data_IF_196974304221
#
_entry.id   IF_196974304221
#
_cell.length_a   1.000
_cell.length_b   1.000
_cell.length_c   1.000
_cell.angle_alpha   90.00
_cell.angle_beta   90.00
_cell.angle_gamma   90.00
#
_symmetry.space_group_name_H-M   'P 1'
#
loop_
_entity.id
_entity.type
_entity.pdbx_description
1 polymer ?
#
# COMPACT_ATOMS: atom_id res chain seq x y z
N UNK A 1 63.07 -51.03 -19.86
CA UNK A 1 64.27 -49.87 -19.47
C UNK A 1 63.11 -49.48 -18.20
N UNK A 2 63.79 -49.30 -17.44
CA UNK A 2 63.11 -48.72 -15.77
C UNK A 2 63.51 -47.61 -15.52
N UNK A 3 62.13 -46.68 -15.24
CA UNK A 3 62.58 -45.47 -14.96
C UNK A 3 63.25 -45.33 -13.27
N UNK A 4 64.52 -44.29 -12.89
CA UNK A 4 64.94 -44.58 -11.68
C UNK A 4 64.28 -44.18 -11.00
N UNK A 5 63.91 -44.95 -9.41
CA UNK A 5 63.43 -44.42 -8.28
C UNK A 5 63.25 -43.47 -8.21
N UNK A 6 64.05 -42.44 -7.80
CA UNK A 6 63.65 -41.38 -7.28
C UNK A 6 62.97 -40.01 -8.60
N UNK A 7 62.30 -40.72 -9.09
CA UNK A 7 61.42 -39.81 -10.28
C UNK A 7 60.39 -39.93 -9.95
N UNK A 8 59.86 -41.27 -9.34
CA UNK A 8 59.03 -42.01 -9.14
C UNK A 8 58.67 -41.00 -7.53
N UNK A 9 59.63 -40.92 -6.76
CA UNK A 9 59.07 -39.86 -5.04
C UNK A 9 58.63 -38.57 -5.53
N UNK A 10 59.64 -37.52 -6.92
CA UNK A 10 59.25 -36.43 -6.88
C UNK A 10 57.93 -35.97 -7.90
N UNK A 11 57.49 -36.91 -8.16
CA UNK A 11 55.88 -36.65 -8.67
C UNK A 11 55.14 -37.61 -7.81
N UNK A 12 55.42 -37.73 -6.76
CA UNK A 12 54.05 -38.39 -5.81
C UNK A 12 54.11 -37.26 -4.94
N UNK A 13 55.51 -36.68 -4.81
CA UNK A 13 55.33 -34.98 -3.69
C UNK A 13 54.58 -33.78 -4.49
N UNK A 14 54.94 -33.85 -5.63
CA UNK A 14 54.24 -32.65 -6.20
C UNK A 14 52.77 -33.05 -6.36
N UNK A 15 52.05 -33.81 -6.32
CA UNK A 15 50.60 -34.66 -6.21
C UNK A 15 50.05 -34.87 -4.83
N UNK A 16 50.62 -34.33 -4.06
CA UNK A 16 50.50 -34.03 -2.50
C UNK A 16 50.26 -32.70 -1.99
N UNK A 17 51.41 -31.92 -3.04
CA UNK A 17 51.00 -30.55 -2.61
C UNK A 17 49.74 -29.66 -3.13
N UNK A 18 49.08 -30.28 -4.49
CA UNK A 18 47.96 -30.00 -5.45
C UNK A 18 46.68 -30.44 -5.04
N UNK A 19 46.74 -30.97 -3.69
CA UNK A 19 45.81 -31.45 -3.12
C UNK A 19 44.89 -30.86 -1.87
N UNK A 20 45.52 -29.71 -1.37
CA UNK A 20 45.02 -29.13 -0.09
C UNK A 20 44.57 -27.56 -0.17
N UNK A 21 44.88 -27.08 -1.47
CA UNK A 21 44.15 -25.83 -1.90
C UNK A 21 42.77 -25.57 -2.09
N UNK A 22 42.01 -26.13 -1.82
CA UNK A 22 40.33 -26.70 -2.45
C UNK A 22 39.79 -26.62 -1.16
N UNK A 23 38.48 -25.76 -0.71
CA UNK A 23 37.85 -25.71 0.30
C UNK A 23 38.28 -24.88 1.56
N UNK A 24 38.34 -23.51 1.10
CA UNK A 24 38.61 -22.71 2.38
C UNK A 24 37.56 -21.96 1.51
N UNK A 25 36.29 -22.07 1.28
CA UNK A 25 35.43 -20.87 0.90
C UNK A 25 35.29 -20.50 2.69
N UNK A 26 36.05 -19.89 2.96
CA UNK A 26 35.55 -18.60 4.37
C UNK A 26 34.20 -18.45 4.02
N UNK A 27 33.37 -18.82 5.36
CA UNK A 27 32.03 -18.24 5.27
C UNK A 27 31.89 -17.10 5.55
N UNK A 28 31.29 -16.38 4.60
CA UNK A 28 31.48 -14.78 4.75
C UNK A 28 31.17 -13.99 5.98
N UNK A 29 32.02 -13.57 6.68
CA UNK A 29 31.86 -12.95 7.99
C UNK A 29 31.14 -11.73 8.19
N UNK A 30 29.93 -12.71 9.08
CA UNK A 30 28.84 -11.37 8.73
C UNK A 30 29.26 -9.74 9.33
N UNK A 31 29.94 -9.59 9.88
CA UNK A 31 30.49 -8.42 10.14
C UNK A 31 30.96 -7.39 8.83
N UNK A 32 31.73 -8.12 7.82
CA UNK A 32 32.25 -7.86 6.81
C UNK A 32 30.68 -7.46 5.78
N UNK A 33 30.08 -8.44 5.73
CA UNK A 33 29.10 -8.31 4.67
C UNK A 33 28.01 -7.50 5.31
N UNK A 34 27.91 -7.63 6.59
CA UNK A 34 26.91 -6.62 6.63
C UNK A 34 27.42 -5.16 6.88
N UNK A 35 28.66 -4.64 6.97
CA UNK A 35 29.30 -3.43 6.66
C UNK A 35 29.11 -3.23 5.18
N UNK A 36 29.43 -3.73 4.15
CA UNK A 36 29.35 -3.74 3.04
C UNK A 36 27.81 -3.34 2.47
N UNK A 37 26.98 -4.18 3.05
CA UNK A 37 25.60 -4.20 2.61
C UNK A 37 25.10 -2.54 3.26
N UNK A 38 25.43 -1.96 4.53
CA UNK A 38 25.39 -1.04 5.23
C UNK A 38 25.64 0.22 4.08
N UNK A 39 26.89 -0.22 3.67
CA UNK A 39 27.66 1.39 2.52
C UNK A 39 26.65 1.12 1.61
N UNK A 40 26.27 0.54 1.05
CA UNK A 40 25.76 0.14 -0.37
C UNK A 40 24.19 0.79 -0.21
N UNK A 41 23.61 0.66 1.03
CA UNK A 41 22.43 1.24 1.27
C UNK A 41 22.28 2.71 1.44
N UNK A 42 23.32 3.24 1.68
CA UNK A 42 23.74 4.83 2.43
C UNK A 42 24.26 5.26 1.09
N UNK A 43 24.82 4.39 0.13
CA UNK A 43 25.02 5.36 -0.96
C UNK A 43 23.50 4.94 -2.63
N UNK A 44 22.18 4.18 -1.57
CA UNK A 44 21.02 4.02 -2.18
C UNK A 44 21.00 3.00 -3.21
N UNK A 45 22.29 2.25 -3.13
CA UNK A 45 22.05 1.09 -3.71
C UNK A 45 21.78 -0.31 -3.24
N UNK A 46 20.29 0.24 -3.08
CA UNK A 46 19.52 -1.25 -2.36
C UNK A 46 19.47 -2.48 -3.12
N UNK A 47 19.23 -2.42 -4.10
CA UNK A 47 19.60 -3.61 -4.68
C UNK A 47 20.89 -4.63 -4.07
N UNK A 48 21.80 -4.15 -4.57
CA UNK A 48 23.33 -4.73 -4.52
C UNK A 48 23.08 -5.29 -2.89
N UNK A 49 22.98 -4.07 -1.68
CA UNK A 49 22.65 -4.20 -0.52
C UNK A 49 21.78 -5.51 -0.21
N UNK A 50 20.74 -5.57 -1.05
CA UNK A 50 19.19 -6.96 -0.54
C UNK A 50 20.35 -7.58 -1.47
N UNK A 51 21.15 -7.88 -2.11
CA UNK A 51 21.80 -9.06 -2.58
C UNK A 51 22.92 -9.59 -1.70
N UNK A 52 23.48 -8.87 -1.40
CA UNK A 52 24.66 -8.68 -0.26
C UNK A 52 24.22 -9.68 1.14
N UNK A 53 23.19 -8.91 1.40
CA UNK A 53 22.25 -9.51 3.03
C UNK A 53 21.20 -10.72 2.75
N UNK A 54 21.44 -11.10 1.21
CA UNK A 54 20.58 -12.33 0.56
C UNK A 54 21.53 -13.35 1.25
N UNK A 55 22.92 -13.04 0.98
CA UNK A 55 23.98 -14.12 0.97
C UNK A 55 24.57 -14.49 2.51
N UNK A 56 24.11 -13.46 3.42
CA UNK A 56 24.30 -13.94 4.56
C UNK A 56 23.26 -15.47 5.01
N UNK A 57 23.56 -16.38 5.35
CA UNK A 57 22.86 -17.69 6.08
C UNK A 57 22.70 -17.06 7.76
N UNK A 58 20.85 -16.90 8.10
CA UNK A 58 20.78 -17.42 9.53
C UNK A 58 21.32 -18.18 10.19
N UNK A 59 21.83 -19.32 10.02
CA UNK A 59 22.38 -20.23 10.75
C UNK A 59 23.41 -20.17 11.39
N UNK A 60 23.74 -20.17 12.47
CA UNK A 60 24.81 -19.86 13.17
C UNK A 60 24.80 -18.25 13.54
N UNK A 61 24.04 -17.18 13.53
CA UNK A 61 23.79 -15.85 13.90
C UNK A 61 23.33 -15.93 15.58
N UNK A 62 24.25 -14.86 16.00
CA UNK A 62 23.96 -14.62 17.32
C UNK A 62 22.49 -14.29 17.32
N UNK A 63 21.36 -14.21 18.45
CA UNK A 63 20.02 -13.69 18.75
C UNK A 63 20.52 -11.89 18.11
N UNK A 64 21.01 -11.58 18.38
CA UNK A 64 21.46 -10.00 17.94
C UNK A 64 21.87 -9.36 16.41
N UNK A 65 22.81 -10.89 16.38
CA UNK A 65 22.83 -10.33 14.43
C UNK A 65 22.07 -10.87 13.42
N UNK A 66 21.28 -11.97 14.00
CA UNK A 66 19.97 -11.93 13.21
C UNK A 66 18.44 -10.72 13.21
N UNK A 67 18.46 -10.19 14.57
CA UNK A 67 17.36 -9.17 14.69
C UNK A 67 18.35 -7.91 13.97
N UNK A 68 19.53 -7.52 13.92
CA UNK A 68 20.40 -6.85 13.06
C UNK A 68 20.09 -7.09 11.53
N UNK A 69 20.15 -8.54 11.20
CA UNK A 69 20.05 -8.54 9.19
C UNK A 69 18.55 -8.20 9.17
N UNK A 70 17.41 -8.91 9.76
CA UNK A 70 16.19 -8.99 9.86
C UNK A 70 15.58 -7.62 9.79
N UNK A 71 15.94 -6.57 10.55
CA UNK A 71 15.69 -4.90 10.41
C UNK A 71 16.00 -4.50 9.24
N UNK A 72 17.56 -5.04 8.52
CA UNK A 72 17.75 -4.23 7.42
C UNK A 72 17.51 -4.87 6.52
N UNK A 73 17.23 -5.97 6.21
CA UNK A 73 16.17 -6.33 4.90
C UNK A 73 15.24 -5.81 5.21
N UNK A 74 14.17 -5.94 6.40
CA UNK A 74 13.04 -5.14 6.07
C UNK A 74 13.01 -3.71 5.52
N UNK A 75 14.15 -3.03 6.11
CA UNK A 75 14.65 -1.54 5.75
C UNK A 75 14.92 -1.34 4.31
N UNK A 76 15.73 -2.12 3.83
CA UNK A 76 16.10 -1.90 2.48
C UNK A 76 14.62 -2.48 1.48
N UNK A 77 13.76 -3.59 1.55
CA UNK A 77 12.50 -3.76 1.44
C UNK A 77 11.20 -2.69 1.66
N UNK A 78 11.50 -2.05 2.45
CA UNK A 78 10.48 -0.95 2.79
C UNK A 78 11.09 0.60 1.92
N UNK A 79 12.17 0.30 1.70
CA UNK A 79 13.15 1.32 0.78
C UNK A 79 13.07 1.35 -0.32
N UNK A 80 12.88 0.21 -1.12
CA UNK A 80 12.70 -0.02 -2.59
C UNK A 80 10.91 -0.20 -3.24
N UNK A 81 10.31 -0.15 -1.99
CA UNK A 81 8.69 -0.26 -1.61
C UNK A 81 8.16 -1.64 -1.97
N UNK A 82 8.58 -3.01 -1.28
CA UNK A 82 8.62 -4.24 -1.28
C UNK A 82 7.98 -3.78 -0.16
N UNK A 83 6.31 -3.70 0.26
CA UNK A 83 6.01 -3.93 1.29
C UNK A 83 5.90 -4.95 2.06
N UNK A 84 5.47 -6.03 1.73
CA UNK A 84 5.43 -7.54 2.01
C UNK A 84 6.18 -8.02 2.84
N UNK A 85 7.44 -8.00 1.92
CA UNK A 85 8.80 -8.36 2.39
C UNK A 85 9.30 -7.53 3.77
N UNK A 86 8.93 -5.98 3.79
CA UNK A 86 9.51 -5.26 4.85
C UNK A 86 8.49 -5.68 6.28
N UNK A 87 7.14 -5.83 5.55
CA UNK A 87 6.62 -6.35 7.26
C UNK A 87 6.93 -7.69 7.73
N UNK A 88 7.22 -8.85 6.48
CA UNK A 88 7.24 -9.90 7.21
C UNK A 88 8.67 -9.69 8.11
N UNK A 89 9.66 -9.26 7.16
CA UNK A 89 11.41 -8.98 8.06
C UNK A 89 11.56 -8.06 9.15
N UNK A 90 10.44 -7.18 9.45
CA UNK A 90 10.40 -6.27 10.25
C UNK A 90 9.97 -6.54 11.71
N UNK A 91 8.60 -7.20 11.32
CA UNK A 91 7.87 -7.86 12.54
C UNK A 91 8.50 -8.71 13.16
N UNK A 92 9.49 -9.85 12.52
CA UNK A 92 10.79 -10.87 13.33
C UNK A 92 11.56 -10.51 13.77
N UNK A 93 11.68 -9.02 14.11
CA UNK A 93 12.66 -8.56 14.96
C UNK A 93 12.51 -8.92 16.45
N UNK A 94 13.58 -9.11 17.57
CA UNK A 94 12.89 -9.56 18.83
C UNK A 94 12.60 -8.20 19.28
N UNK A 95 11.98 -8.61 20.61
CA UNK A 95 11.41 -7.35 21.85
C UNK A 95 12.65 -7.03 22.24
N UNK A 96 13.87 -7.57 22.43
CA UNK A 96 14.79 -7.17 23.22
C UNK A 96 15.88 -6.61 22.21
N UNK A 97 15.52 -6.56 21.04
CA UNK A 97 16.78 -5.63 20.00
C UNK A 97 16.63 -4.16 20.00
N UNK A 98 17.39 -3.36 19.89
CA UNK A 98 17.21 -1.68 20.09
C UNK A 98 16.62 -1.40 18.42
N UNK A 99 16.37 -2.40 17.59
CA UNK A 99 15.60 -2.21 16.40
C UNK A 99 14.03 -2.73 16.68
N UNK A 100 13.46 -3.08 17.89
CA UNK A 100 12.48 -3.47 18.16
C UNK A 100 11.58 -2.60 17.91
N UNK A 101 11.32 -1.25 18.35
CA UNK A 101 10.17 -0.30 18.75
C UNK A 101 9.81 0.22 16.74
N UNK A 102 11.36 0.44 16.60
CA UNK A 102 11.47 0.97 15.07
C UNK A 102 10.42 -0.06 14.08
N UNK A 103 10.82 -1.56 14.37
CA UNK A 103 10.15 -2.30 13.34
C UNK A 103 8.79 -2.56 13.54
N UNK A 104 8.13 -2.70 14.74
CA UNK A 104 7.10 -2.63 14.70
C UNK A 104 6.37 -1.52 14.40
N UNK A 105 6.81 -0.61 14.34
CA UNK A 105 5.85 0.86 14.04
C UNK A 105 5.83 1.09 12.87
N UNK A 106 7.26 0.68 11.76
CA UNK A 106 7.35 0.84 10.14
C UNK A 106 6.88 -0.47 9.81
N UNK A 107 6.89 -1.71 10.09
CA UNK A 107 5.99 -3.03 9.94
C UNK A 107 4.49 -2.95 10.02
N UNK A 108 4.22 -2.18 11.25
CA UNK A 108 2.51 -2.02 11.45
C UNK A 108 2.18 -1.02 9.87
N UNK A 109 2.52 -0.23 9.58
CA UNK A 109 3.09 1.29 8.63
C UNK A 109 2.55 0.04 7.36
N UNK A 110 3.32 -0.57 6.92
CA UNK A 110 3.42 -1.37 5.62
C UNK A 110 2.02 -1.86 5.78
N UNK A 111 1.94 -3.26 6.74
CA UNK A 111 0.57 -3.87 6.90
C UNK A 111 -0.46 -3.27 6.75
N UNK A 112 -0.83 -1.55 7.53
CA UNK A 112 -1.60 -0.45 6.95
C UNK A 112 -1.97 -0.31 5.54
N UNK A 113 -0.97 0.15 4.79
CA UNK A 113 -0.97 0.63 3.77
C UNK A 113 -1.47 -0.93 2.60
N UNK A 114 -1.09 -1.79 3.00
CA UNK A 114 -1.55 -3.24 2.04
C UNK A 114 -2.63 -3.42 2.38
N UNK A 115 -3.75 -2.79 3.49
CA UNK A 115 -5.19 -3.08 3.90
C UNK A 115 -5.23 -4.16 5.32
N UNK A 116 -4.26 -4.58 5.32
CA UNK A 116 -4.00 -5.27 6.55
C UNK A 116 -4.10 -4.46 7.92
N UNK A 117 -5.25 -3.54 8.05
CA UNK A 117 -5.83 -2.61 8.79
C UNK A 117 -5.06 -3.64 10.30
N UNK A 118 -6.32 -4.56 10.32
CA UNK A 118 -6.43 -4.89 12.09
C UNK A 118 -5.23 -5.44 12.41
N UNK A 119 -4.57 -6.20 11.48
CA UNK A 119 -3.10 -6.96 12.24
C UNK A 119 -1.95 -5.59 12.25
N UNK A 120 -2.24 -4.52 11.37
CA UNK A 120 -1.56 -3.15 12.11
C UNK A 120 -1.66 -3.04 13.22
N UNK A 121 -3.24 -2.65 13.66
CA UNK A 121 -3.58 -2.06 14.95
C UNK A 121 -3.08 -2.77 16.23
N UNK A 122 -3.18 -4.33 16.01
CA UNK A 122 -2.78 -5.42 17.08
C UNK A 122 -1.44 -5.19 17.28
N UNK A 123 -0.40 -5.16 16.24
CA UNK A 123 0.92 -4.92 16.15
C UNK A 123 1.53 -3.20 17.11
N UNK A 124 0.88 -2.48 17.04
CA UNK A 124 0.79 -1.46 17.99
C UNK A 124 0.36 -0.99 19.12
N UNK A 125 -0.50 -2.07 19.39
CA UNK A 125 -1.71 -1.72 20.33
C UNK A 125 -0.38 -2.45 21.76
N UNK A 126 0.77 -3.57 21.04
CA UNK A 126 1.63 -4.32 21.59
C UNK A 126 2.59 -3.62 21.86
N UNK A 127 3.30 -2.59 20.64
CA UNK A 127 4.26 -1.71 20.60
C UNK A 127 4.33 -1.02 21.91
N UNK A 128 5.79 -0.83 22.97
CA UNK A 128 5.62 -0.35 24.02
C UNK A 128 5.93 0.81 23.59
N UNK A 129 5.24 2.15 24.72
CA UNK A 129 5.41 3.39 24.47
C UNK A 129 5.90 3.46 25.71
N UNK A 130 7.10 3.99 25.93
CA UNK A 130 8.28 4.56 26.80
C UNK A 130 8.26 6.42 27.67
N UNK A 131 7.66 6.60 26.65
CA UNK A 131 7.51 8.59 26.82
C UNK A 131 6.39 8.90 26.41
N UNK A 132 5.99 10.31 26.78
CA UNK A 132 4.53 10.85 26.02
C UNK A 132 4.34 11.04 24.80
N UNK A 133 6.12 11.35 24.15
CA UNK A 133 6.27 11.44 22.77
C UNK A 133 5.43 9.93 21.63
N UNK A 134 5.76 8.62 22.04
CA UNK A 134 5.80 7.17 22.05
C UNK A 134 4.29 7.56 22.26
N UNK A 135 3.85 7.44 23.40
CA UNK A 135 2.34 7.03 23.46
C UNK A 135 1.40 8.54 22.20
N UNK A 136 1.72 9.67 22.32
CA UNK A 136 1.10 9.92 21.17
C UNK A 136 1.10 9.76 19.70
N UNK A 137 2.31 9.22 19.46
CA UNK A 137 2.46 8.46 18.13
C UNK A 137 1.87 7.29 17.94
N UNK A 138 1.70 6.62 19.13
CA UNK A 138 1.06 5.65 18.83
C UNK A 138 -0.47 5.65 18.97
N UNK A 139 -0.84 6.75 19.48
CA UNK A 139 -2.25 6.97 19.73
C UNK A 139 -2.63 7.71 17.95
N UNK A 140 -2.05 8.52 17.42
CA UNK A 140 -1.72 8.86 16.25
C UNK A 140 -2.16 7.97 15.15
N UNK A 141 -1.17 6.44 15.12
CA UNK A 141 -1.52 5.13 14.53
C UNK A 141 -2.72 4.57 14.61
N UNK A 142 -2.53 4.63 15.60
CA UNK A 142 -3.98 3.86 15.53
C UNK A 142 -5.37 4.56 15.44
N UNK A 143 -5.44 5.92 15.53
CA UNK A 143 -6.06 6.89 15.10
C UNK A 143 -6.59 7.02 13.61
N UNK A 144 -5.41 6.94 13.22
CA UNK A 144 -5.00 6.88 11.56
C UNK A 144 -5.88 5.42 10.65
N UNK A 145 -5.49 4.33 11.76
CA UNK A 145 -5.99 2.78 11.00
C UNK A 145 -7.18 2.49 11.19
N UNK A 146 -7.86 3.59 12.45
CA UNK A 146 -9.38 3.44 12.68
C UNK A 146 -9.78 4.25 11.94
N UNK A 147 -9.35 5.66 11.29
CA UNK A 147 -10.00 5.97 10.24
C UNK A 147 -10.26 5.68 8.58
N UNK A 148 -9.11 4.73 8.70
CA UNK A 148 -9.00 4.01 7.26
C UNK A 148 -9.73 2.76 7.54
N UNK A 149 -10.54 2.22 8.63
CA UNK A 149 -11.15 1.37 8.99
C UNK A 149 -12.69 1.91 8.96
N UNK A 150 -12.97 3.26 8.86
CA UNK A 150 -13.97 4.02 9.01
C UNK A 150 -14.56 3.99 10.13
N UNK A 151 -13.93 3.68 11.25
CA UNK A 151 -14.30 3.12 13.05
C UNK A 151 -14.43 4.84 13.78
N UNK A 152 -15.11 5.60 12.98
CA UNK A 152 -14.93 6.65 13.98
C UNK A 152 -15.27 7.29 15.72
N UNK A 153 -15.62 6.23 16.44
CA UNK A 153 -15.91 6.01 17.89
C UNK A 153 -14.06 5.96 18.13
N UNK A 154 -13.65 5.00 17.63
CA UNK A 154 -12.59 4.39 17.93
C UNK A 154 -11.22 5.41 17.43
N UNK A 155 -11.19 6.17 16.54
CA UNK A 155 -10.60 7.60 16.34
C UNK A 155 -11.03 8.36 17.41
N UNK A 156 -12.02 8.90 18.09
CA UNK A 156 -12.08 9.39 18.74
C UNK A 156 -11.88 9.45 20.16
N UNK A 157 -12.09 8.18 20.20
CA UNK A 157 -10.41 8.21 21.43
C UNK A 157 -9.43 7.80 21.44
N UNK A 158 -8.80 7.55 20.21
CA UNK A 158 -7.19 7.97 19.85
C UNK A 158 -7.28 9.13 20.11
N UNK A 159 -7.78 10.27 19.32
CA UNK A 159 -7.53 11.60 19.72
C UNK A 159 -7.84 12.04 21.30
N UNK A 160 -8.04 11.87 21.98
CA UNK A 160 -8.14 12.45 23.35
C UNK A 160 -6.49 12.31 23.89
N UNK A 161 -5.45 11.47 23.48
CA UNK A 161 -3.89 11.45 23.65
C UNK A 161 -3.08 12.63 23.05
N UNK A 162 -3.90 12.97 21.72
CA UNK A 162 -3.11 14.02 21.05
C UNK A 162 -2.97 15.27 21.72
N UNK A 163 -1.51 15.50 21.65
CA UNK A 163 -1.30 17.13 22.60
C UNK A 163 -1.53 18.37 21.92
N UNK A 164 -1.38 18.25 20.14
CA UNK A 164 -1.65 18.95 19.26
C UNK A 164 0.09 20.22 19.39
N UNK A 165 0.41 20.25 19.87
CA UNK A 165 1.90 20.71 20.64
C UNK A 165 3.29 20.34 20.43
N UNK A 166 3.49 18.65 20.19
CA UNK A 166 4.55 18.77 19.26
C UNK A 166 4.87 19.07 18.02
N UNK A 167 5.83 19.69 17.97
CA UNK A 167 6.41 20.26 16.45
C UNK A 167 6.57 18.72 15.38
N UNK A 168 6.75 17.38 15.89
CA UNK A 168 6.38 16.67 15.15
C UNK A 168 5.19 15.99 14.64
N UNK A 169 4.23 16.57 15.29
CA UNK A 169 2.69 15.40 14.95
C UNK A 169 1.40 16.58 14.68
N UNK A 170 1.97 17.82 15.62
CA UNK A 170 0.74 18.57 15.37
C UNK A 170 -0.09 19.12 14.37
N UNK A 171 0.81 19.16 12.81
CA UNK A 171 0.25 19.20 11.75
C UNK A 171 -0.79 18.37 11.56
N UNK A 172 0.11 16.69 11.82
CA UNK A 172 -0.48 15.78 11.25
C UNK A 172 -1.83 15.09 11.97
N UNK A 173 -2.02 15.46 13.71
CA UNK A 173 -3.23 15.10 14.57
C UNK A 173 -3.91 16.27 14.38
N UNK A 174 -3.79 17.89 12.92
CA UNK A 174 -5.26 18.72 12.90
C UNK A 174 -5.17 18.07 11.59
N UNK A 175 -4.51 17.34 10.79
CA UNK A 175 -4.94 17.06 9.57
C UNK A 175 -6.32 15.90 9.40
N UNK A 176 -5.62 14.61 10.62
CA UNK A 176 -6.68 13.45 11.35
C UNK A 176 -7.77 14.42 11.46
N UNK A 177 -7.96 15.36 12.24
CA UNK A 177 -8.75 15.98 12.88
C UNK A 177 -9.81 16.03 11.33
N UNK A 178 -9.91 16.78 10.44
CA UNK A 178 -9.97 17.37 9.23
C UNK A 178 -10.44 16.13 8.30
N UNK A 179 -9.60 15.37 8.09
CA UNK A 179 -10.29 13.86 7.20
C UNK A 179 -11.26 13.21 8.18
N UNK A 180 -11.23 13.09 9.29
CA UNK A 180 -12.33 13.13 10.22
C UNK A 180 -13.76 13.28 10.11
N UNK A 181 -13.75 15.07 9.73
CA UNK A 181 -14.91 15.82 10.05
C UNK A 181 -15.59 15.81 8.52
N UNK A 182 -14.60 15.18 7.41
CA UNK A 182 -14.59 15.34 6.09
C UNK A 182 -15.28 13.86 5.37
N UNK A 183 -14.72 12.57 5.90
CA UNK A 183 -15.10 11.38 6.02
C UNK A 183 -16.28 11.20 6.41
N UNK A 184 -16.95 11.68 8.00
CA UNK A 184 -18.37 11.79 8.19
C UNK A 184 -19.06 12.88 7.74
N UNK A 185 -18.61 13.56 7.26
CA UNK A 185 -19.47 14.78 6.03
C UNK A 185 -19.95 14.22 4.85
N UNK A 186 -19.59 13.27 4.08
CA UNK A 186 -19.49 12.70 2.94
C UNK A 186 -20.16 12.56 3.01
N UNK A 187 -21.39 13.14 2.03
CA UNK A 187 -22.92 13.14 1.72
C UNK A 187 -22.71 11.46 1.28
N UNK A 188 -23.80 10.79 1.83
CA UNK A 188 -23.59 9.41 1.06
C UNK A 188 -24.89 9.12 0.23
N UNK A 189 -24.93 10.12 -1.58
CA UNK A 189 -24.99 9.52 -2.14
C UNK A 189 -26.04 8.39 -2.54
N UNK A 190 -27.14 8.33 -2.97
CA UNK A 190 -27.78 6.91 -3.02
C UNK A 190 -27.55 6.32 -4.63
N UNK A 191 -27.07 5.27 -5.01
CA UNK A 191 -26.69 4.60 -6.47
C UNK A 191 -28.20 4.67 -6.94
N UNK A 192 -29.23 4.11 -5.91
CA UNK A 192 -30.94 3.82 -6.56
C UNK A 192 -31.22 5.42 -6.89
N UNK A 193 -31.20 6.10 -5.52
CA UNK A 193 -31.70 7.15 -5.78
C UNK A 193 -31.22 8.18 -7.38
N UNK A 194 -29.75 7.87 -7.74
CA UNK A 194 -29.28 8.81 -8.89
C UNK A 194 -30.14 7.70 -10.37
N UNK A 195 -29.87 6.36 -10.33
CA UNK A 195 -30.89 5.23 -11.22
C UNK A 195 -32.11 6.06 -11.39
N UNK A 196 -33.00 6.21 -10.39
CA UNK A 196 -33.86 7.00 -10.75
C UNK A 196 -34.18 8.34 -11.29
N UNK A 197 -33.23 9.16 -11.16
CA UNK A 197 -32.94 10.19 -11.64
C UNK A 197 -32.68 10.23 -13.57
N UNK A 198 -32.27 8.96 -13.09
CA UNK A 198 -31.72 8.81 -15.18
C UNK A 198 -32.68 7.97 -15.62
N UNK A 199 -33.40 7.68 -15.00
CA UNK A 199 -34.41 6.87 -15.70
C UNK A 199 -35.95 8.16 -16.14
N UNK A 200 -35.77 9.18 -15.06
CA UNK A 200 -36.94 10.20 -15.17
C UNK A 200 -36.15 10.84 -16.80
N UNK A 201 -34.71 11.34 -16.23
CA UNK A 201 -33.79 12.21 -17.40
C UNK A 201 -33.12 11.54 -17.49
N UNK A 202 -32.37 11.07 -18.54
CA UNK A 202 -30.98 10.33 -18.93
C UNK A 202 -29.87 11.08 -18.92
N UNK A 203 -28.97 10.47 -17.82
CA UNK A 203 -27.35 11.48 -17.16
C UNK A 203 -27.82 12.56 -15.86
N UNK A 204 -29.42 12.72 -15.54
CA UNK A 204 -29.84 13.52 -14.14
C UNK A 204 -28.96 12.88 -13.22
N UNK A 205 -29.02 11.66 -12.95
CA UNK A 205 -28.04 10.24 -11.68
C UNK A 205 -26.66 10.81 -12.07
N UNK A 206 -25.91 11.31 -13.25
CA UNK A 206 -24.99 11.45 -13.34
C UNK A 206 -24.97 13.26 -13.03
N UNK A 207 -25.83 13.85 -12.95
CA UNK A 207 -25.46 15.37 -12.24
C UNK A 207 -25.47 14.87 -10.95
N UNK A 208 -26.40 14.66 -10.15
CA UNK A 208 -26.76 14.08 -8.65
C UNK A 208 -25.35 13.42 -7.91
N UNK A 209 -24.79 12.71 -8.87
CA UNK A 209 -23.59 12.25 -8.42
C UNK A 209 -22.48 13.27 -8.08
N UNK A 210 -22.43 14.46 -8.86
CA UNK A 210 -21.53 15.53 -9.22
C UNK A 210 -20.64 15.73 -10.45
N UNK A 211 -21.13 14.50 -11.69
CA UNK A 211 -20.51 14.58 -12.77
C UNK A 211 -21.09 15.26 -13.75
N UNK A 212 -21.89 16.43 -13.28
CA UNK A 212 -22.70 17.46 -14.11
C UNK A 212 -21.73 16.97 -16.14
N UNK A 213 -20.86 17.66 -16.06
CA UNK A 213 -20.09 17.19 -17.46
C UNK A 213 -20.67 15.62 -18.17
N UNK A 214 -20.24 14.56 -17.41
CA UNK A 214 -20.47 13.45 -18.00
C UNK A 214 -22.10 13.28 -18.28
N UNK A 215 -22.71 13.49 -17.15
CA UNK A 215 -24.46 14.10 -17.22
C UNK A 215 -24.56 14.20 -18.52
N UNK A 216 -24.23 15.76 -18.72
CA UNK A 216 -24.82 16.33 -19.90
C UNK A 216 -24.52 15.63 -21.16
N UNK A 217 -23.16 15.28 -21.69
CA UNK A 217 -22.73 14.37 -22.36
C UNK A 217 -23.15 13.19 -22.58
N UNK A 218 -24.15 12.18 -21.83
CA UNK A 218 -25.21 11.22 -21.89
C UNK A 218 -26.22 11.44 -21.73
N UNK A 219 -26.44 12.92 -22.26
CA UNK A 219 -28.36 13.09 -22.29
C UNK A 219 -28.30 13.04 -23.83
N UNK A 220 -27.03 13.74 -24.60
CA UNK A 220 -27.50 14.41 -25.65
C UNK A 220 -27.79 12.96 -26.92
N UNK A 221 -27.18 12.28 -26.38
CA UNK A 221 -27.31 11.14 -27.62
C UNK A 221 -28.77 10.48 -27.18
N UNK A 222 -28.69 10.02 -25.98
CA UNK A 222 -30.12 9.62 -25.84
C UNK A 222 -31.19 10.39 -26.34
N UNK A 223 -31.17 11.89 -26.43
CA UNK A 223 -32.20 12.35 -27.11
C UNK A 223 -32.67 12.88 -28.69
N UNK A 224 -30.91 12.69 -28.93
CA UNK A 224 -31.03 12.70 -30.56
C UNK A 224 -31.38 11.59 -31.24
N UNK A 225 -31.27 10.19 -30.12
CA UNK A 225 -31.91 9.29 -31.10
C UNK A 225 -33.34 8.89 -30.36
N UNK A 226 -33.82 9.26 -29.45
CA UNK A 226 -35.23 9.62 -29.29
C UNK A 226 -36.07 10.22 -29.84
N UNK A 227 -35.69 11.54 -30.10
CA UNK A 227 -36.39 12.27 -31.68
C UNK A 227 -35.97 11.65 -33.11
N UNK A 228 -34.93 10.98 -33.64
CA UNK A 228 -34.84 10.36 -34.53
C UNK A 228 -35.99 8.76 -34.42
N UNK A 229 -35.78 8.24 -33.26
CA UNK A 229 -37.41 7.10 -33.39
C UNK A 229 -38.25 7.25 -33.29
N UNK A 230 -38.70 8.53 -32.39
CA UNK A 230 -40.13 9.08 -32.55
C UNK A 230 -40.68 9.57 -34.01
N UNK A 231 -39.90 10.51 -35.30
CA UNK A 231 -39.76 10.75 -36.48
C UNK A 231 -40.32 9.50 -37.23
N UNK A 232 -39.45 8.23 -37.22
CA UNK A 232 -39.38 7.14 -37.28
C UNK A 232 -40.62 5.84 -36.80
N UNK A 233 -41.20 6.22 -35.87
CA UNK A 233 -42.54 5.75 -35.62
C UNK A 233 -43.78 6.30 -36.50
N UNK A 234 -43.69 7.81 -35.87
CA UNK A 234 -44.92 8.83 -36.34
C UNK A 234 -44.47 8.73 -38.04
N UNK A 235 -44.14 9.19 -38.97
CA UNK A 235 -43.58 8.98 -40.62
C UNK A 235 -43.39 7.74 -40.73
N UNK A 236 -42.75 6.72 -40.67
CA UNK A 236 -42.92 5.22 -40.95
C UNK A 236 -43.53 4.14 -40.54
N UNK A 237 -44.14 4.42 -39.32
CA UNK A 237 -44.92 3.16 -38.44
C UNK A 237 -44.31 2.54 -37.95
N UNK A 238 -44.13 1.28 -37.32
CA UNK A 238 -43.59 0.53 -36.07
C UNK A 238 -43.06 -0.29 -36.63
N UNK A 239 -43.40 -0.87 -37.94
CA UNK A 239 -42.53 -1.86 -38.92
C UNK A 239 -41.50 -1.38 -39.76
N UNK A 240 -40.77 -0.01 -39.63
CA UNK A 240 -40.13 0.24 -40.07
C UNK A 240 -38.59 0.32 -39.57
N UNK A 241 -37.89 -0.20 -40.90
CA UNK A 241 -36.35 -0.13 -40.74
C UNK A 241 -35.66 0.89 -39.87
N UNK A 242 -36.13 2.42 -40.09
CA UNK A 242 -35.50 3.39 -39.30
C UNK A 242 -36.44 3.30 -37.93
N UNK A 243 -37.46 3.31 -37.65
CA UNK A 243 -38.05 3.18 -36.35
C UNK A 243 -37.18 1.51 -35.26
N UNK A 244 -37.20 0.70 -36.01
CA UNK A 244 -36.80 -0.51 -35.44
C UNK A 244 -35.05 -0.11 -35.05
N UNK A 245 -34.54 0.20 -36.07
CA UNK A 245 -33.04 0.58 -36.15
C UNK A 245 -32.65 1.64 -34.47
N UNK A 246 -33.66 2.91 -34.93
CA UNK A 246 -33.00 4.11 -33.90
C UNK A 246 -33.71 3.79 -32.59
N UNK A 247 -34.57 2.74 -32.56
CA UNK A 247 -35.28 2.51 -30.90
C UNK A 247 -34.75 1.53 -30.39
N UNK A 248 -33.76 0.29 -31.15
CA UNK A 248 -33.01 -0.65 -30.50
C UNK A 248 -31.94 0.42 -29.77
N UNK A 249 -31.49 0.87 -30.46
CA UNK A 249 -30.21 2.09 -30.29
C UNK A 249 -30.44 2.85 -28.96
N UNK A 250 -31.70 3.86 -29.29
CA UNK A 250 -32.27 4.67 -27.68
C UNK A 250 -32.46 3.81 -26.79
N UNK A 251 -33.36 2.88 -27.16
CA UNK A 251 -33.13 1.47 -26.04
C UNK A 251 -32.09 1.02 -25.28
N UNK A 252 -31.01 0.59 -25.75
CA UNK A 252 -29.98 0.41 -25.11
C UNK A 252 -29.17 1.59 -24.87
N UNK A 253 -29.24 2.76 -25.25
CA UNK A 253 -28.03 3.96 -24.65
C UNK A 253 -28.90 4.35 -23.69
N UNK A 254 -30.17 4.46 -23.64
CA UNK A 254 -30.87 4.38 -22.21
C UNK A 254 -30.73 3.99 -21.05
N UNK A 255 -30.95 2.34 -21.39
CA UNK A 255 -30.32 1.58 -20.05
C UNK A 255 -29.44 1.50 -19.58
N UNK A 256 -28.25 1.37 -20.94
CA UNK A 256 -26.87 1.98 -20.38
C UNK A 256 -26.61 3.35 -19.51
N UNK A 257 -27.49 4.74 -19.66
CA UNK A 257 -27.52 5.70 -18.87
C UNK A 257 -27.88 5.57 -17.62
N UNK A 258 -29.08 4.60 -16.98
CA UNK A 258 -29.48 4.27 -16.09
C UNK A 258 -28.12 3.77 -15.40
N UNK A 259 -27.71 2.74 -15.79
CA UNK A 259 -26.72 1.97 -15.31
C UNK A 259 -25.89 2.94 -14.88
N UNK A 260 -24.74 3.46 -15.81
CA UNK A 260 -23.87 4.44 -15.54
C UNK A 260 -24.16 5.54 -14.52
N UNK A 261 -25.17 5.88 -14.65
CA UNK A 261 -25.32 6.72 -13.42
C UNK A 261 -25.35 6.41 -12.09
N UNK A 262 -26.04 4.95 -11.58
CA UNK A 262 -25.31 4.02 -10.30
C UNK A 262 -24.03 4.04 -10.49
N UNK A 263 -24.20 3.51 -11.25
CA UNK A 263 -22.03 3.39 -10.99
C UNK A 263 -21.28 4.67 -10.92
N UNK A 264 -22.01 5.72 -11.18
CA UNK A 264 -21.18 7.07 -11.34
C UNK A 264 -21.07 7.17 -9.83
N UNK A 265 -22.13 7.01 -9.05
CA UNK A 265 -22.19 7.52 -7.55
C UNK A 265 -21.15 6.48 -6.48
N UNK A 266 -21.20 4.79 -7.10
CA UNK A 266 -20.02 3.96 -6.38
C UNK A 266 -18.22 4.33 -6.73
N UNK A 267 -18.13 5.32 -8.17
CA UNK A 267 -16.62 5.42 -8.78
C UNK A 267 -16.53 7.05 -7.79
N UNK A 268 -17.68 7.78 -7.62
CA UNK A 268 -17.39 8.99 -6.73
C UNK A 268 -17.11 8.76 -5.51
N UNK A 269 -17.47 7.73 -4.56
CA UNK A 269 -17.63 7.49 -3.43
C UNK A 269 -16.35 6.45 -3.36
N UNK A 270 -15.86 5.81 -4.24
CA UNK A 270 -14.35 5.13 -3.95
C UNK A 270 -13.58 6.01 -4.52
N UNK A 271 -13.68 6.77 -5.05
CA UNK A 271 -12.61 7.86 -5.61
C UNK A 271 -11.90 8.87 -4.25
N UNK A 272 -12.81 9.41 -3.86
CA UNK A 272 -13.32 10.09 -2.42
C UNK A 272 -12.93 9.26 -1.34
N UNK A 273 -12.53 8.11 -1.10
CA UNK A 273 -12.69 7.32 0.17
C UNK A 273 -11.20 7.12 -0.29
N UNK A 274 -10.37 6.94 -1.53
CA UNK A 274 -9.06 6.20 -1.94
C UNK A 274 -8.33 7.48 -2.21
N UNK A 275 -8.90 8.67 -1.71
CA UNK A 275 -8.15 9.89 -1.73
C UNK A 275 -7.55 10.22 -0.50
N UNK A 276 -8.96 9.86 1.05
CA UNK A 276 -8.48 10.00 1.98
C UNK A 276 -7.81 9.10 2.52
N UNK A 277 -8.15 7.69 2.28
CA UNK A 277 -7.17 6.44 2.89
C UNK A 277 -5.60 7.07 2.46
N UNK A 278 -5.64 7.31 0.97
CA UNK A 278 -3.87 7.90 0.60
C UNK A 278 -3.18 9.25 1.93
N UNK A 279 -3.88 10.18 1.92
CA UNK A 279 -3.63 11.21 3.00
C UNK A 279 -3.40 10.41 4.54
N UNK A 280 -4.38 9.69 4.97
CA UNK A 280 -3.87 9.06 6.34
C UNK A 280 -2.89 8.19 6.25
N UNK A 281 -2.47 7.27 5.18
CA UNK A 281 -1.42 7.07 5.12
C UNK A 281 0.07 7.91 5.15
N UNK A 282 0.09 8.84 4.11
CA UNK A 282 0.94 9.49 4.24
C UNK A 282 0.91 10.38 5.63
N UNK A 283 0.20 10.84 6.27
CA UNK A 283 0.09 11.54 7.58
C UNK A 283 0.53 10.56 8.81
N UNK A 284 0.30 9.18 8.95
CA UNK A 284 0.41 8.40 9.49
C UNK A 284 2.62 8.13 9.08
N UNK A 285 2.70 8.36 8.57
CA UNK A 285 4.31 7.92 7.90
C UNK A 285 5.31 8.83 8.36
N UNK A 286 4.80 10.45 8.30
CA UNK A 286 5.48 11.47 8.19
C UNK A 286 6.44 11.02 10.31
N UNK A 287 5.53 11.13 11.28
CA UNK A 287 5.48 11.22 12.48
C UNK A 287 6.62 9.79 12.86
N UNK A 288 6.39 9.00 12.00
CA UNK A 288 7.56 7.59 12.36
C UNK A 288 8.44 7.61 11.97
N UNK A 289 8.57 8.55 10.91
CA UNK A 289 10.77 9.36 10.27
C UNK A 289 11.07 10.13 11.22
N UNK A 290 9.72 10.86 11.31
CA UNK A 290 10.66 12.28 12.74
C UNK A 290 11.07 11.80 13.86
N UNK A 291 10.20 10.66 13.78
CA UNK A 291 10.54 10.26 15.66
C UNK A 291 11.69 8.76 15.66
N UNK A 292 11.31 8.18 14.51
CA UNK A 292 12.26 6.62 15.11
C UNK A 292 13.29 6.54 13.81
N UNK A 293 13.68 7.70 12.79
CA UNK A 293 14.54 7.58 11.92
C UNK A 293 15.95 8.63 12.85
#
# INVERSE_FOLDING_TARGET
>A
MSLPVRLRFVLLCMLSIAGSSIWAQTRPDFTQEWRFAQYLSDKDAFDEAAYVLGNIKPDGLTPAQLDSLLFFRGWIAYSTKSLDEASRQLLQVSPTSAFYLKSQYFGAYCLAFQGQRQQAADILQKAPATDSSLHELKALQLGGIALLQRQYEQYDRQRQAFSYGSYAMANEEKRMDDYRKQLQSARRRSPVVAGLYSALVPGLGKVYAGKTKQGIASFLPVLTLGLLTYEGLRKDGPLSARFIGFGSLFTVFYVGNIWGSVLSVNIKRSEFNRVYDNKILFDMHIPIRNLLN
#
